data_IF_093020214730
#
_entry.id   IF_093020214730
#
_cell.length_a   1.000
_cell.length_b   1.000
_cell.length_c   1.000
_cell.angle_alpha   90.00
_cell.angle_beta   90.00
_cell.angle_gamma   90.00
#
_symmetry.space_group_name_H-M   'P 1'
#
loop_
_entity.id
_entity.type
_entity.pdbx_description
1 polymer ?
#
# COMPACT_ATOMS: atom_id res chain seq x y z
N UNK A 1 52.41 20.77 59.63
CA UNK A 1 51.99 19.93 59.99
C UNK A 1 50.77 19.75 58.67
N UNK A 2 51.30 19.06 57.63
CA UNK A 2 50.51 18.92 56.11
C UNK A 2 50.07 17.93 56.21
N UNK A 3 48.84 18.18 56.05
CA UNK A 3 48.05 16.78 55.51
C UNK A 3 47.68 16.47 53.83
N UNK A 4 47.84 15.54 53.42
CA UNK A 4 48.01 14.91 52.20
C UNK A 4 46.72 14.46 51.90
N UNK A 5 45.88 15.86 51.35
CA UNK A 5 44.84 15.18 50.36
C UNK A 5 44.79 15.10 48.80
N UNK A 6 45.01 14.14 48.00
CA UNK A 6 45.43 14.14 47.04
C UNK A 6 44.80 12.55 46.39
N UNK A 7 44.38 11.56 47.38
CA UNK A 7 43.60 10.25 47.38
C UNK A 7 42.29 10.12 46.48
N UNK A 8 41.68 11.01 47.10
CA UNK A 8 39.99 11.23 47.16
C UNK A 8 39.86 11.52 45.65
N UNK A 9 40.40 12.79 45.09
CA UNK A 9 39.90 12.95 43.80
C UNK A 9 40.15 11.43 42.65
N UNK A 10 41.33 11.23 42.57
CA UNK A 10 42.19 9.58 41.54
C UNK A 10 40.86 8.87 41.87
N UNK A 11 39.89 8.51 42.51
CA UNK A 11 39.40 7.78 43.01
C UNK A 11 38.02 7.95 42.92
N UNK A 12 37.00 9.31 42.40
CA UNK A 12 36.55 9.50 41.72
C UNK A 12 36.28 9.83 40.48
N UNK A 13 37.48 10.01 39.79
CA UNK A 13 37.86 10.32 38.41
C UNK A 13 37.52 8.77 37.94
N UNK A 14 37.95 7.56 38.71
CA UNK A 14 38.15 6.47 38.08
C UNK A 14 36.28 5.68 38.08
N UNK A 15 35.96 6.27 39.12
CA UNK A 15 34.16 5.76 39.46
C UNK A 15 33.70 6.62 37.86
N UNK A 16 33.61 7.79 37.48
CA UNK A 16 33.19 8.43 36.48
C UNK A 16 33.60 7.61 35.02
N UNK A 17 34.43 7.08 35.29
CA UNK A 17 35.61 6.34 34.14
C UNK A 17 35.02 5.31 33.73
N UNK A 18 34.48 4.52 35.00
CA UNK A 18 34.17 2.78 34.78
C UNK A 18 32.22 3.21 34.84
N UNK A 19 31.72 4.11 34.89
CA UNK A 19 30.35 4.27 34.52
C UNK A 19 29.97 4.51 33.31
N UNK A 20 30.72 5.25 32.99
CA UNK A 20 30.75 6.35 31.41
C UNK A 20 31.22 4.71 30.37
N UNK A 21 32.31 3.66 30.79
CA UNK A 21 32.17 2.97 30.05
C UNK A 21 31.38 1.79 29.97
N UNK A 22 30.73 1.43 31.14
CA UNK A 22 29.36 0.47 31.59
C UNK A 22 28.26 1.29 30.71
N UNK A 23 27.99 2.31 30.69
CA UNK A 23 26.96 3.38 29.29
C UNK A 23 27.52 2.81 28.11
N UNK A 24 28.51 2.77 27.94
CA UNK A 24 29.05 2.71 26.28
C UNK A 24 28.63 1.30 25.94
N UNK A 25 29.13 0.04 26.23
CA UNK A 25 28.75 -1.00 26.77
C UNK A 25 27.21 -1.60 26.49
N UNK A 26 26.20 -1.14 27.59
CA UNK A 26 25.14 -1.08 27.66
C UNK A 26 24.33 -0.19 26.09
N UNK A 27 24.87 0.23 25.43
CA UNK A 27 24.31 1.76 24.20
C UNK A 27 24.82 0.09 22.45
N UNK A 28 26.20 -0.17 22.68
CA UNK A 28 26.11 -0.97 22.18
C UNK A 28 25.44 -2.68 21.68
N UNK A 29 25.72 -2.85 23.04
CA UNK A 29 24.80 -4.19 23.29
C UNK A 29 23.08 -4.01 22.92
N UNK A 30 22.28 -2.60 23.04
CA UNK A 30 21.68 -2.23 22.51
C UNK A 30 21.16 -1.85 21.31
N UNK A 31 22.01 -1.38 20.39
CA UNK A 31 22.12 -1.17 18.87
C UNK A 31 22.12 -2.42 18.26
N UNK A 32 22.72 -3.48 18.88
CA UNK A 32 23.19 -5.12 18.05
C UNK A 32 21.93 -5.84 18.52
N UNK A 33 20.75 -5.40 19.72
CA UNK A 33 19.72 -6.31 19.43
C UNK A 33 18.57 -5.39 18.59
N UNK A 34 18.64 -4.47 18.18
CA UNK A 34 17.67 -3.35 17.10
C UNK A 34 18.39 -3.50 15.70
N UNK A 35 19.51 -4.14 15.47
CA UNK A 35 20.27 -4.40 14.56
C UNK A 35 19.66 -6.02 14.25
N UNK A 36 18.97 -6.84 15.21
CA UNK A 36 18.60 -7.86 14.99
C UNK A 36 17.26 -8.10 15.10
N UNK A 37 16.51 -7.02 14.81
CA UNK A 37 15.05 -6.93 14.42
C UNK A 37 14.52 -7.95 13.66
N UNK A 38 13.65 -9.35 13.80
CA UNK A 38 13.95 -10.02 12.54
C UNK A 38 13.30 -9.69 11.57
N UNK A 39 13.71 -9.88 10.11
CA UNK A 39 12.83 -9.82 9.47
C UNK A 39 11.55 -10.99 9.49
N UNK A 40 10.49 -10.43 10.00
CA UNK A 40 9.39 -11.24 10.45
C UNK A 40 9.71 -12.00 8.47
N UNK A 41 9.48 -13.25 8.49
CA UNK A 41 9.47 -13.88 7.24
C UNK A 41 7.89 -13.21 6.62
N UNK A 42 8.41 -12.40 5.82
CA UNK A 42 6.71 -12.11 4.95
C UNK A 42 6.98 -14.01 4.30
N UNK A 43 5.88 -14.38 4.68
CA UNK A 43 5.36 -15.87 3.99
C UNK A 43 4.60 -15.60 3.05
N UNK A 44 5.72 -15.37 2.02
CA UNK A 44 5.62 -15.20 0.29
C UNK A 44 4.73 -17.04 -0.10
N UNK A 45 3.78 -16.67 0.46
CA UNK A 45 2.67 -17.85 -0.30
C UNK A 45 3.28 -17.92 -1.53
N UNK A 46 3.85 -18.92 -2.06
CA UNK A 46 4.44 -19.63 -3.28
C UNK A 46 3.33 -19.74 -4.10
N UNK A 47 1.70 -19.60 -3.68
CA UNK A 47 0.93 -19.54 -5.25
C UNK A 47 0.25 -18.20 -4.83
N UNK A 48 0.53 -18.32 -6.35
CA UNK A 48 -0.17 -16.81 -6.75
C UNK A 48 -1.70 -16.10 -6.24
N UNK A 49 -1.99 -15.24 -5.29
CA UNK A 49 -2.96 -14.59 -4.61
C UNK A 49 -4.12 -14.10 -6.01
N UNK A 50 -5.22 -14.60 -6.15
CA UNK A 50 -5.61 -14.05 -7.32
C UNK A 50 -6.95 -13.22 -6.22
N UNK A 51 -7.55 -12.18 -7.01
CA UNK A 51 -8.70 -11.22 -6.16
C UNK A 51 -9.30 -10.73 -7.74
N UNK A 52 -10.73 -9.70 -6.95
CA UNK A 52 -11.51 -9.66 -7.85
C UNK A 52 -11.91 -8.17 -7.36
N UNK A 53 -11.81 -7.14 -8.22
CA UNK A 53 -12.16 -5.55 -8.28
C UNK A 53 -13.21 -5.44 -8.93
N UNK A 54 -13.94 -4.37 -8.94
CA UNK A 54 -15.36 -4.00 -9.48
C UNK A 54 -15.69 -2.24 -9.26
N UNK A 55 -15.79 -2.16 -10.51
CA UNK A 55 -16.10 -0.52 -10.09
C UNK A 55 -17.43 -0.20 -11.65
N UNK A 56 -18.06 0.46 -11.59
CA UNK A 56 -19.40 0.57 -12.29
C UNK A 56 -19.70 -1.09 -13.10
N UNK A 57 -19.88 -0.92 -14.28
CA UNK A 57 -20.02 -2.05 -15.21
C UNK A 57 -18.52 -2.78 -15.54
N UNK A 58 -17.27 -2.34 -14.90
CA UNK A 58 -15.93 -2.76 -14.99
C UNK A 58 -15.93 -3.87 -13.90
N UNK A 59 -15.39 -5.12 -14.49
CA UNK A 59 -14.77 -6.78 -13.65
C UNK A 59 -13.52 -6.55 -13.86
N UNK A 60 -12.51 -6.81 -12.82
CA UNK A 60 -11.23 -6.96 -13.10
C UNK A 60 -10.48 -8.32 -11.89
N UNK A 61 -9.90 -9.22 -13.17
CA UNK A 61 -9.54 -10.42 -12.28
C UNK A 61 -7.97 -9.83 -11.88
N UNK A 62 -7.20 -9.91 -10.94
CA UNK A 62 -6.17 -9.62 -10.54
C UNK A 62 -5.05 -11.41 -10.16
N UNK A 63 -4.31 -11.66 -11.06
CA UNK A 63 -3.55 -12.43 -10.00
C UNK A 63 -2.24 -11.90 -9.71
N UNK A 64 -1.95 -12.20 -8.34
CA UNK A 64 -0.34 -11.11 -7.54
C UNK A 64 0.36 -12.65 -7.35
N UNK A 65 1.75 -12.33 -8.12
CA UNK A 65 2.80 -13.32 -7.97
C UNK A 65 4.10 -12.74 -7.77
N UNK A 66 4.87 -13.26 -6.73
CA UNK A 66 6.29 -12.58 -6.02
C UNK A 66 6.92 -12.03 -7.51
N UNK A 67 7.67 -11.29 -7.95
CA UNK A 67 8.04 -10.74 -8.79
C UNK A 67 8.81 -9.42 -8.84
N UNK A 68 9.17 -8.58 -9.69
CA UNK A 68 9.76 -7.35 -9.97
C UNK A 68 9.23 -6.18 -10.19
N UNK A 69 7.76 -5.98 -10.03
CA UNK A 69 7.24 -5.19 -10.50
C UNK A 69 6.33 -4.51 -11.67
N UNK A 70 6.42 -6.10 -12.30
CA UNK A 70 5.85 -6.08 -13.42
C UNK A 70 4.22 -5.82 -14.01
N UNK A 71 3.39 -5.27 -14.97
CA UNK A 71 1.97 -5.09 -14.89
C UNK A 71 1.84 -6.17 -16.42
N UNK A 72 1.48 -6.75 -16.35
CA UNK A 72 0.75 -7.60 -17.79
C UNK A 72 -0.94 -7.45 -17.71
N UNK A 73 -1.54 -6.75 -18.27
CA UNK A 73 -3.48 -6.00 -18.68
C UNK A 73 -3.87 -6.47 -19.59
N UNK A 74 -4.52 -7.85 -19.96
CA UNK A 74 -4.94 -8.16 -21.10
C UNK A 74 -3.97 -8.42 -22.08
N UNK A 75 -2.65 -8.89 -21.79
CA UNK A 75 -1.86 -9.41 -22.28
C UNK A 75 -0.35 -8.22 -23.06
N UNK A 76 -1.02 -6.94 -23.05
CA UNK A 76 -0.38 -5.45 -22.60
C UNK A 76 0.77 -5.15 -21.34
N UNK A 77 1.42 -4.26 -21.72
CA UNK A 77 1.98 -3.60 -20.61
C UNK A 77 1.33 -2.55 -20.24
N UNK A 78 0.91 -2.00 -18.39
CA UNK A 78 0.15 -0.67 -18.47
C UNK A 78 0.29 0.05 -18.54
N UNK A 79 1.38 0.72 -19.64
CA UNK A 79 1.32 2.30 -20.00
C UNK A 79 0.98 1.95 -21.78
N UNK A 80 0.70 0.63 -22.04
CA UNK A 80 0.27 0.67 -23.35
C UNK A 80 -1.00 1.03 -23.09
N UNK A 81 -1.80 -0.26 -22.09
CA UNK A 81 -3.28 -0.20 -21.97
C UNK A 81 -3.81 0.90 -21.20
N UNK A 82 -2.90 1.75 -20.53
CA UNK A 82 -3.51 3.01 -19.76
C UNK A 82 -2.49 4.00 -20.15
N UNK A 83 -3.06 4.33 -21.16
CA UNK A 83 -2.07 5.88 -22.07
C UNK A 83 -2.32 7.29 -20.64
N UNK A 84 -3.06 7.45 -20.20
CA UNK A 84 -3.16 8.10 -19.16
C UNK A 84 -2.16 8.17 -17.64
N UNK A 85 -1.24 9.27 -17.53
CA UNK A 85 -0.46 8.66 -16.06
C UNK A 85 -1.51 9.05 -14.61
N UNK A 86 -2.10 9.87 -14.69
CA UNK A 86 -3.26 9.48 -13.77
C UNK A 86 -3.95 8.54 -13.53
N UNK A 87 -4.24 7.73 -14.64
CA UNK A 87 -4.45 5.96 -14.48
C UNK A 87 -3.34 5.31 -13.72
N UNK A 88 -2.26 5.35 -14.43
CA UNK A 88 -1.31 4.36 -13.77
C UNK A 88 -0.75 5.27 -12.48
N UNK A 89 -0.81 6.15 -12.25
CA UNK A 89 -0.31 6.62 -10.95
C UNK A 89 -1.69 6.10 -9.73
N UNK A 90 -3.25 6.05 -10.19
CA UNK A 90 -4.14 5.31 -9.23
C UNK A 90 -3.73 3.99 -9.47
N UNK A 91 -3.38 3.45 -10.15
CA UNK A 91 -3.25 1.97 -10.29
C UNK A 91 -1.91 1.77 -9.23
N UNK A 92 -0.97 2.01 -9.07
CA UNK A 92 -0.17 1.78 -8.33
C UNK A 92 -0.40 2.33 -6.78
N UNK A 93 -0.83 3.55 -6.62
CA UNK A 93 -0.93 4.12 -5.26
C UNK A 93 -1.03 2.85 -4.43
N UNK A 94 -1.93 2.02 -4.40
CA UNK A 94 -1.96 0.82 -2.97
C UNK A 94 -0.71 0.05 -3.03
N UNK A 95 0.32 -0.09 -4.05
CA UNK A 95 1.26 -0.32 -3.51
C UNK A 95 2.78 -0.15 -2.97
N UNK A 96 2.51 1.55 -3.78
CA UNK A 96 3.10 2.94 -3.07
C UNK A 96 2.68 2.84 -1.78
N UNK A 97 1.66 2.61 -1.18
CA UNK A 97 1.70 2.56 0.31
C UNK A 97 1.76 1.83 1.36
N UNK A 98 2.09 0.68 0.41
CA UNK A 98 2.39 -0.23 1.44
C UNK A 98 3.84 -0.32 1.20
N UNK A 99 4.63 0.23 0.46
CA UNK A 99 6.24 0.53 0.29
C UNK A 99 6.47 -1.20 -0.52
N UNK A 100 5.48 -1.52 -0.78
CA UNK A 100 5.64 -3.30 -1.86
C UNK A 100 5.74 -2.93 -3.13
N UNK A 101 6.15 -1.92 -4.04
CA UNK A 101 5.87 -1.71 -5.67
C UNK A 101 6.50 -2.46 -6.71
N UNK A 102 7.90 -3.35 -6.08
CA UNK A 102 8.43 -4.11 -6.82
C UNK A 102 8.92 -5.36 -6.13
N UNK A 103 7.53 -5.61 -5.03
CA UNK A 103 8.25 -7.29 -4.97
C UNK A 103 7.02 -7.94 -5.37
N UNK A 104 6.13 -7.70 -6.49
CA UNK A 104 5.06 -8.20 -7.28
C UNK A 104 4.98 -8.37 -8.27
N UNK A 105 4.68 -9.19 -9.30
CA UNK A 105 4.11 -9.12 -11.02
C UNK A 105 2.78 -9.24 -10.40
N UNK A 106 2.23 -8.26 -11.32
CA UNK A 106 0.90 -8.19 -11.50
C UNK A 106 0.24 -8.63 -13.08
N UNK A 107 -0.27 -9.73 -12.99
CA UNK A 107 -1.12 -10.04 -13.87
C UNK A 107 -2.81 -9.84 -14.16
N UNK A 108 -3.13 -8.94 -14.92
CA UNK A 108 -4.73 -8.51 -14.80
C UNK A 108 -5.77 -9.10 -16.23
N UNK A 109 -6.92 -9.37 -16.06
CA UNK A 109 -7.83 -9.64 -16.78
C UNK A 109 -8.98 -8.70 -16.47
N UNK A 110 -8.70 -7.77 -17.63
CA UNK A 110 -9.79 -6.56 -17.26
C UNK A 110 -11.34 -6.78 -18.51
N UNK A 111 -12.25 -6.47 -18.35
CA UNK A 111 -13.61 -6.64 -19.22
C UNK A 111 -14.59 -5.58 -18.72
N UNK A 112 -15.29 -5.17 -19.66
CA UNK A 112 -16.80 -4.42 -18.96
C UNK A 112 -16.23 -2.88 -18.68
N UNK A 113 -17.30 -1.93 -19.13
CA UNK A 113 -17.28 -0.17 -18.57
C UNK A 113 -16.08 0.28 -19.62
N UNK A 114 -15.21 1.46 -19.11
CA UNK A 114 -14.42 1.86 -19.65
C UNK A 114 -13.08 2.29 -18.88
N UNK A 115 -11.95 2.27 -19.73
CA UNK A 115 -10.39 2.59 -19.00
C UNK A 115 -10.86 3.08 -17.76
N UNK A 116 -11.33 4.23 -17.28
CA UNK A 116 -11.67 5.40 -16.02
C UNK A 116 -12.09 3.94 -15.24
N UNK A 117 -12.94 3.55 -15.30
CA UNK A 117 -13.62 2.43 -14.45
C UNK A 117 -12.87 1.02 -14.18
N UNK A 118 -12.25 0.74 -15.20
CA UNK A 118 -11.18 -0.51 -15.56
C UNK A 118 -10.13 -0.11 -14.42
N UNK A 119 -9.31 1.13 -14.49
CA UNK A 119 -8.01 1.48 -13.75
C UNK A 119 -9.15 1.76 -11.88
N UNK A 120 -10.31 2.22 -11.68
CA UNK A 120 -10.44 2.31 -10.51
C UNK A 120 -10.37 0.76 -9.85
N UNK A 121 -11.65 -0.52 -10.96
CA UNK A 121 -11.62 -1.73 -10.27
C UNK A 121 -10.04 -2.67 -9.99
N UNK A 122 -8.87 -1.69 -11.37
CA UNK A 122 -7.77 -2.57 -11.04
C UNK A 122 -7.47 -2.09 -9.29
N UNK A 123 -7.33 -1.02 -8.94
CA UNK A 123 -6.76 -0.48 -7.48
C UNK A 123 -7.91 -1.33 -6.84
N UNK A 124 -8.64 -1.42 -6.53
CA UNK A 124 -9.41 -2.24 -5.97
C UNK A 124 -9.33 -3.64 -5.65
N UNK A 125 -8.57 -4.51 -6.61
CA UNK A 125 -8.30 -5.39 -6.85
C UNK A 125 -6.83 -5.75 -6.17
N UNK A 126 -6.05 -5.05 -6.64
CA UNK A 126 -4.83 -5.19 -6.27
C UNK A 126 -4.65 -4.54 -4.49
N UNK A 127 -5.12 -3.98 -4.05
CA UNK A 127 -5.32 -3.30 -2.20
C UNK A 127 -6.29 -4.96 -2.04
N UNK A 128 -6.98 -5.60 -2.55
CA UNK A 128 -7.33 -6.78 -1.48
C UNK A 128 -6.19 -7.96 -1.85
N UNK A 129 -5.57 -7.84 -3.01
CA UNK A 129 -4.34 -8.97 -2.85
C UNK A 129 -3.48 -8.69 -1.97
N UNK A 130 -3.06 -7.61 -1.93
CA UNK A 130 -2.24 -6.92 -0.93
C UNK A 130 -2.62 -7.38 0.53
N UNK A 131 -3.90 -7.00 0.65
CA UNK A 131 -4.75 -7.79 2.51
C UNK A 131 -4.63 -8.95 2.60
N UNK A 132 -4.84 -10.20 1.28
CA UNK A 132 -4.96 -11.41 1.59
C UNK A 132 -3.11 -11.89 1.59
N UNK A 133 -2.08 -11.18 0.91
CA UNK A 133 -0.94 -11.45 1.47
C UNK A 133 -0.32 -11.28 2.86
N UNK A 134 -0.51 -10.18 3.20
CA UNK A 134 -0.55 -9.70 4.26
C UNK A 134 -1.32 -8.37 4.88
N UNK A 135 -2.04 -9.41 5.94
CA UNK A 135 -3.37 -8.84 7.21
C UNK A 135 -2.90 -7.51 7.46
N UNK A 136 -1.15 -7.09 7.73
CA UNK A 136 -1.14 -5.79 8.49
C UNK A 136 -1.04 -4.89 7.36
N UNK A 137 -0.96 -4.78 6.28
CA UNK A 137 -1.26 -3.79 5.06
C UNK A 137 -3.00 -3.34 5.26
N UNK A 138 -3.49 -3.89 5.83
CA UNK A 138 -4.89 -3.78 6.18
C UNK A 138 -5.69 -2.17 6.45
N UNK A 139 -5.20 -2.18 7.64
CA UNK A 139 -4.89 -0.85 8.08
C UNK A 139 -4.49 0.58 7.29
N UNK A 140 -3.46 0.81 6.84
CA UNK A 140 -2.74 2.04 6.24
C UNK A 140 -3.96 1.38 4.56
N UNK A 141 -3.86 0.55 4.14
CA UNK A 141 -5.00 0.97 2.67
C UNK A 141 -6.47 1.14 3.40
N UNK A 142 -6.99 0.62 4.26
CA UNK A 142 -8.34 1.08 4.47
C UNK A 142 -8.53 2.30 5.08
N UNK A 143 -7.57 3.01 5.46
CA UNK A 143 -6.97 4.62 5.72
C UNK A 143 -7.53 4.95 4.80
N UNK A 144 -6.65 4.54 3.38
CA UNK A 144 -6.48 5.53 2.56
C UNK A 144 -7.63 5.79 1.49
N UNK A 145 -8.49 4.96 2.16
CA UNK A 145 -9.93 4.35 0.87
C UNK A 145 -9.90 2.96 -0.17
N UNK A 146 -8.93 2.96 -0.38
CA UNK A 146 -8.66 1.32 -1.54
C UNK A 146 -9.50 0.61 -1.38
N UNK A 147 -9.71 -0.17 -0.15
CA UNK A 147 -10.79 -1.40 0.01
C UNK A 147 -12.11 -1.35 0.31
N UNK A 148 -12.57 0.29 -0.31
CA UNK A 148 -13.84 0.68 -0.15
C UNK A 148 -14.43 0.80 -1.99
N UNK A 149 -15.45 -0.03 -2.47
CA UNK A 149 -15.81 0.13 -3.67
C UNK A 149 -16.80 1.64 -3.78
N UNK A 150 -16.61 1.99 -4.82
CA UNK A 150 -17.16 2.82 -5.39
C UNK A 150 -18.26 2.69 -5.80
N UNK A 151 -19.64 3.14 -5.33
CA UNK A 151 -20.67 2.14 -5.79
C UNK A 151 -21.53 3.24 -6.41
N UNK A 152 -20.57 4.58 -7.52
CA UNK A 152 -21.58 5.51 -8.28
C UNK A 152 -21.66 4.91 -9.37
N UNK A 153 -22.89 4.39 -10.27
CA UNK A 153 -23.64 3.89 -11.17
C UNK A 153 -24.31 5.04 -12.20
N UNK A 154 -24.76 4.72 -13.57
CA UNK A 154 -25.36 5.29 -14.43
C UNK A 154 -26.78 4.95 -14.27
N UNK A 155 -27.74 6.00 -13.78
CA UNK A 155 -28.91 5.82 -13.59
C UNK A 155 -29.66 5.38 -15.07
N UNK A 156 -30.73 4.42 -15.03
CA UNK A 156 -31.19 4.13 -16.14
C UNK A 156 -31.65 5.32 -16.39
N UNK A 157 -32.26 5.34 -17.94
CA UNK A 157 -33.55 6.63 -17.94
C UNK A 157 -34.96 6.28 -17.80
N UNK A 158 -35.21 6.88 -17.40
CA UNK A 158 -37.04 6.79 -17.11
C UNK A 158 -37.83 6.98 -18.05
N UNK A 159 -39.10 6.33 -18.45
CA UNK A 159 -39.98 6.45 -19.24
C UNK A 159 -40.60 8.00 -18.55
N UNK A 160 -41.25 9.16 -19.71
CA UNK A 160 -41.38 10.13 -19.48
C UNK A 160 -40.31 11.59 -19.37
N UNK A 161 -38.85 10.94 -19.29
CA UNK A 161 -37.77 12.03 -19.01
C UNK A 161 -37.17 11.64 -19.61
N UNK A 162 -36.51 12.79 -20.45
CA UNK A 162 -35.71 12.91 -21.11
C UNK A 162 -33.64 12.11 -20.83
N UNK A 163 -33.83 12.58 -19.77
CA UNK A 163 -33.10 11.21 -19.04
C UNK A 163 -33.22 10.79 -18.10
N UNK A 164 -32.51 10.12 -16.55
CA UNK A 164 -32.75 9.48 -15.84
C UNK A 164 -33.86 10.46 -14.75
N UNK A 165 -33.07 11.59 -14.54
CA UNK A 165 -33.72 12.84 -13.50
C UNK A 165 -34.11 14.07 -14.51
N UNK A 166 -33.83 14.34 -15.93
CA UNK A 166 -34.60 15.40 -16.27
C UNK A 166 -35.60 14.91 -17.42
N UNK A 167 -36.95 16.35 -17.12
CA UNK A 167 -37.74 16.81 -17.74
C UNK A 167 -38.26 17.24 -18.94
N UNK A 168 -38.94 16.67 -19.79
CA UNK A 168 -38.93 17.46 -20.89
C UNK A 168 -39.50 19.20 -21.00
N UNK A 169 -39.09 20.28 -21.39
CA UNK A 169 -39.70 21.15 -21.53
C UNK A 169 -40.99 21.07 -21.17
N UNK A 170 -41.30 22.00 -20.37
CA UNK A 170 -43.16 22.60 -20.20
C UNK A 170 -43.38 23.68 -21.16
N UNK A 171 -44.36 23.73 -22.01
CA UNK A 171 -44.52 24.59 -22.85
C UNK A 171 -45.82 24.93 -21.98
N UNK A 172 -45.72 26.52 -21.99
CA UNK A 172 -46.77 27.27 -21.58
C UNK A 172 -47.56 27.94 -23.03
N UNK A 173 -48.80 27.45 -22.85
CA UNK A 173 -49.71 28.11 -23.45
C UNK A 173 -50.62 28.75 -23.34
#
# INVERSE_FOLDING_TARGET
MTTPEPEIEAVEEAAVDAEALALADAADAYEAEVGNAAEIPVVLTERPVQTVGRRKEAVVRVRLVPGTGNFTLNGKSLETYFPNKLHQQLIREPLVTVEKAERFDIFANLQGGGTSGQAGALRLAIARALVEVDAEDRPPLKRAGFLTRDARATERKKYGLKKARKAPQYSKR
#
